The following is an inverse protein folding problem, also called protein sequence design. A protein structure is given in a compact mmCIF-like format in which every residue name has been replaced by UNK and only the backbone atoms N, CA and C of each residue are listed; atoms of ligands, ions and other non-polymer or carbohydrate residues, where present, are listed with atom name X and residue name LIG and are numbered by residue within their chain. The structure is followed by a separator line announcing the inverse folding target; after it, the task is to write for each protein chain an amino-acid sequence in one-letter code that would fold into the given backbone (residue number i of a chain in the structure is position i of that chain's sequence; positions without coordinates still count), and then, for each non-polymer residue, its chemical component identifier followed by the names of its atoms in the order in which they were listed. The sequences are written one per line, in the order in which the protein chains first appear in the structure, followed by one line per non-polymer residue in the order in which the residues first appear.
data_IF_657209416394
#
_entry.id   IF_657209416394
#
_cell.length_a   1.000
_cell.length_b   1.000
_cell.length_c   1.000
_cell.angle_alpha   90.00
_cell.angle_beta   90.00
_cell.angle_gamma   90.00
#
_symmetry.space_group_name_H-M   'P 1'
#
loop_
_entity.id
_entity.type
_entity.pdbx_description
1 polymer ?
#
# COMPACT_ATOMS: atom_id res chain seq x y z
N UNK A 1 46.56 4.21 -54.16
CA UNK A 1 45.09 3.49 -53.52
C UNK A 1 45.69 2.50 -52.14
N UNK A 2 45.43 2.53 -51.21
CA UNK A 2 43.86 3.31 -50.85
C UNK A 2 44.00 3.89 -49.44
N UNK A 3 42.93 5.10 -48.74
CA UNK A 3 43.62 6.20 -47.99
C UNK A 3 42.61 4.94 -46.80
N UNK A 4 43.73 5.78 -45.74
CA UNK A 4 42.60 5.23 -44.31
C UNK A 4 43.05 6.06 -43.28
N UNK A 5 42.41 7.65 -44.02
CA UNK A 5 41.85 8.56 -43.47
C UNK A 5 41.28 8.23 -41.75
N UNK A 6 42.14 8.23 -40.87
CA UNK A 6 41.42 8.53 -39.23
C UNK A 6 39.98 9.20 -39.10
N UNK A 7 39.31 9.12 -39.76
CA UNK A 7 37.58 9.90 -38.86
C UNK A 7 37.95 10.16 -37.54
N UNK A 8 38.58 11.50 -36.96
CA UNK A 8 38.93 11.94 -36.08
C UNK A 8 37.33 12.57 -35.60
N UNK A 9 36.05 11.53 -35.69
CA UNK A 9 34.87 11.41 -35.13
C UNK A 9 35.36 12.66 -33.95
N UNK A 10 34.17 13.27 -33.92
CA UNK A 10 34.21 14.35 -32.45
C UNK A 10 33.65 13.46 -31.56
N UNK A 11 32.95 12.54 -31.05
CA UNK A 11 32.36 11.67 -30.65
C UNK A 11 32.91 11.12 -30.48
N UNK A 12 33.82 10.65 -28.77
CA UNK A 12 34.48 8.97 -28.65
C UNK A 12 33.27 8.17 -28.29
N UNK A 13 33.79 7.10 -29.26
CA UNK A 13 32.65 5.82 -29.11
C UNK A 13 32.79 5.58 -27.62
N UNK A 14 31.96 5.13 -26.83
CA UNK A 14 32.18 4.35 -25.41
C UNK A 14 31.68 2.67 -26.09
N UNK A 15 32.67 2.08 -25.76
CA UNK A 15 32.73 0.26 -25.77
C UNK A 15 32.48 -0.52 -24.50
N UNK A 16 31.38 -0.94 -24.22
CA UNK A 16 31.14 -1.77 -23.10
C UNK A 16 31.66 -3.12 -23.02
N UNK A 17 32.61 -3.37 -24.31
CA UNK A 17 33.37 -4.61 -24.21
C UNK A 17 34.75 -4.04 -24.08
N UNK A 18 34.94 -2.80 -23.76
CA UNK A 18 36.40 -2.59 -24.27
C UNK A 18 36.73 -1.88 -22.40
N UNK A 19 36.20 -2.38 -21.27
CA UNK A 19 35.84 -1.82 -20.14
C UNK A 19 37.39 -2.87 -19.78
N UNK A 20 38.53 -2.44 -19.08
CA UNK A 20 39.51 -2.96 -18.50
C UNK A 20 38.91 -2.60 -17.33
N UNK A 21 39.17 -4.17 -16.46
CA UNK A 21 39.50 -3.99 -14.84
C UNK A 21 40.66 -3.59 -14.44
N UNK A 22 40.94 -2.25 -13.56
CA UNK A 22 42.09 -1.85 -13.13
C UNK A 22 42.36 -2.63 -12.10
N UNK A 23 43.44 -3.45 -11.74
CA UNK A 23 43.88 -4.25 -10.38
C UNK A 23 43.68 -3.04 -8.95
N UNK A 24 43.92 -1.91 -9.51
CA UNK A 24 43.99 -1.08 -8.17
C UNK A 24 43.27 0.32 -8.79
N UNK A 25 41.79 0.41 -7.86
CA UNK A 25 41.53 2.64 -7.97
C UNK A 25 41.81 3.32 -6.43
N UNK A 26 41.84 3.98 -7.03
CA UNK A 26 42.25 5.12 -5.48
C UNK A 26 40.87 5.15 -5.23
N UNK A 27 40.62 5.35 -4.24
CA UNK A 27 39.04 6.04 -3.59
C UNK A 27 38.64 6.89 -4.00
N UNK A 28 39.82 8.11 -4.10
CA UNK A 28 39.50 9.88 -5.42
C UNK A 28 38.89 9.66 -6.30
N UNK A 29 39.26 8.97 -7.32
CA UNK A 29 38.85 8.35 -8.61
C UNK A 29 37.78 7.89 -9.15
N UNK A 30 37.18 6.93 -7.59
CA UNK A 30 35.52 7.02 -7.87
C UNK A 30 34.58 8.27 -7.77
N UNK A 31 33.96 7.66 -9.16
CA UNK A 31 32.67 9.12 -9.43
C UNK A 31 32.00 8.85 -8.03
N UNK A 32 32.22 10.10 -7.56
CA UNK A 32 31.05 10.86 -6.53
C UNK A 32 29.63 11.05 -7.41
N UNK A 33 28.60 10.52 -7.22
CA UNK A 33 26.97 10.90 -6.79
C UNK A 33 26.88 12.28 -6.57
N UNK A 34 25.89 13.34 -6.99
CA UNK A 34 25.82 14.63 -6.49
C UNK A 34 25.79 14.65 -4.96
N UNK A 35 26.60 15.47 -4.31
CA UNK A 35 26.24 16.04 -3.32
C UNK A 35 25.15 16.35 -2.80
N UNK A 36 23.97 17.21 -3.06
CA UNK A 36 23.11 17.63 -2.83
C UNK A 36 21.84 16.58 -3.28
N UNK A 37 22.15 15.50 -3.71
CA UNK A 37 20.90 14.78 -4.61
C UNK A 37 19.43 14.56 -2.92
N UNK A 38 18.54 14.34 -3.63
CA UNK A 38 17.20 13.99 -2.65
C UNK A 38 18.06 12.50 -1.67
N UNK A 39 18.78 11.71 -2.25
CA UNK A 39 18.60 10.64 -1.28
C UNK A 39 19.43 11.04 -0.03
N UNK A 40 20.38 11.92 -0.24
CA UNK A 40 21.46 12.87 0.79
C UNK A 40 20.70 13.27 1.73
N UNK A 41 19.69 14.34 1.15
CA UNK A 41 18.56 15.12 2.02
C UNK A 41 17.67 14.34 2.57
N UNK A 42 17.85 13.19 2.50
CA UNK A 42 16.33 12.10 3.09
C UNK A 42 17.21 11.45 4.23
N UNK A 43 18.76 11.52 3.84
CA UNK A 43 19.30 10.51 4.80
C UNK A 43 19.18 11.64 6.18
N UNK A 44 19.66 12.96 5.79
CA UNK A 44 19.97 14.25 6.18
C UNK A 44 18.59 14.29 7.44
N UNK A 45 17.21 14.27 7.25
CA UNK A 45 16.21 13.63 7.44
C UNK A 45 15.87 12.81 8.54
N UNK A 46 16.35 11.97 7.41
CA UNK A 46 15.93 10.56 8.96
C UNK A 46 17.15 10.64 9.72
N UNK A 47 18.91 11.08 9.60
CA UNK A 47 19.31 11.38 10.80
C UNK A 47 19.01 12.49 11.48
N UNK A 48 18.30 13.14 11.19
CA UNK A 48 18.22 14.41 12.47
C UNK A 48 16.82 13.79 12.96
N UNK A 49 16.02 12.71 12.61
CA UNK A 49 14.92 12.34 13.45
C UNK A 49 15.25 11.05 14.51
N UNK A 50 16.64 10.63 14.59
CA UNK A 50 16.61 9.39 14.46
C UNK A 50 16.22 8.60 14.37
N UNK A 51 15.69 7.76 12.76
CA UNK A 51 14.96 7.28 12.42
C UNK A 51 15.91 5.61 12.47
N UNK A 52 16.73 5.62 12.47
CA UNK A 52 17.46 4.28 12.83
C UNK A 52 17.90 3.67 14.39
N UNK A 53 17.55 4.99 15.15
CA UNK A 53 17.52 4.37 16.43
C UNK A 53 16.44 4.33 16.96
N UNK A 54 15.20 5.05 16.46
CA UNK A 54 13.73 4.45 16.98
C UNK A 54 13.32 3.06 15.92
N UNK A 55 13.92 2.99 15.15
CA UNK A 55 13.90 1.66 14.58
C UNK A 55 14.32 0.06 14.95
N UNK A 56 15.31 0.65 15.68
CA UNK A 56 16.15 0.38 16.06
C UNK A 56 15.33 -0.82 17.99
N UNK A 57 15.04 0.21 18.11
CA UNK A 57 14.57 0.32 19.47
C UNK A 57 12.83 -0.69 19.25
N UNK A 58 12.22 -0.45 18.20
CA UNK A 58 10.99 -1.04 17.81
C UNK A 58 11.11 -2.50 17.41
N UNK A 59 12.62 -2.60 16.64
CA UNK A 59 12.66 -3.98 16.72
C UNK A 59 13.30 -4.82 17.27
N UNK A 60 14.10 -4.62 18.80
CA UNK A 60 15.06 -5.16 19.05
C UNK A 60 14.36 -6.90 19.73
N UNK A 61 13.71 -6.50 20.08
CA UNK A 61 12.65 -7.85 21.27
C UNK A 61 12.27 -8.70 20.04
N UNK A 62 12.55 -8.82 18.93
CA UNK A 62 12.04 -9.35 17.57
C UNK A 62 13.50 -9.78 16.86
N UNK A 63 14.57 -9.52 17.49
CA UNK A 63 15.82 -9.70 17.18
C UNK A 63 16.88 -10.56 18.28
N UNK A 64 17.69 -11.76 18.14
CA UNK A 64 18.38 -12.39 18.59
C UNK A 64 19.46 -11.44 19.59
N UNK A 65 19.86 -10.82 20.91
CA UNK A 65 21.09 -10.70 21.33
C UNK A 65 21.84 -11.53 20.97
N UNK A 66 23.03 -11.08 20.42
CA UNK A 66 24.67 -12.05 20.96
C UNK A 66 24.81 -12.99 19.86
N UNK A 67 26.34 -12.92 19.17
CA UNK A 67 27.06 -13.85 18.70
C UNK A 67 27.16 -15.28 19.29
N UNK A 68 26.25 -15.20 20.07
CA UNK A 68 26.21 -16.78 20.13
C UNK A 68 25.17 -18.34 19.72
N UNK A 69 24.74 -17.53 18.77
CA UNK A 69 24.45 -18.51 17.66
C UNK A 69 24.80 -18.62 16.38
N UNK A 70 25.63 -19.58 15.31
CA UNK A 70 26.34 -19.56 14.45
C UNK A 70 26.09 -19.02 13.48
N UNK A 71 25.91 -18.37 12.78
CA UNK A 71 24.61 -18.10 11.40
C UNK A 71 25.36 -16.90 11.00
N UNK A 72 25.02 -15.94 9.87
CA UNK A 72 25.08 -14.69 9.11
C UNK A 72 24.32 -13.93 9.64
N UNK A 73 24.96 -12.65 10.79
CA UNK A 73 24.29 -11.60 11.60
C UNK A 73 23.08 -11.19 10.18
N UNK A 74 21.75 -11.33 10.79
CA UNK A 74 20.97 -10.48 10.53
C UNK A 74 21.02 -9.03 10.14
N UNK A 75 20.28 -9.06 8.74
CA UNK A 75 20.11 -7.35 8.28
C UNK A 75 19.62 -6.44 9.07
N UNK A 76 20.49 -5.26 9.30
CA UNK A 76 20.16 -4.45 10.32
C UNK A 76 18.36 -3.73 9.29
N UNK A 77 17.76 -3.75 10.51
CA UNK A 77 15.88 -3.54 10.03
C UNK A 77 15.95 -2.21 9.50
N UNK A 78 17.13 -0.87 9.82
CA UNK A 78 16.75 0.30 9.25
C UNK A 78 17.21 0.38 8.07
N UNK A 79 18.22 -0.37 7.71
CA UNK A 79 18.36 -0.67 5.95
C UNK A 79 17.15 -1.84 5.28
N UNK A 80 16.29 -2.38 5.45
CA UNK A 80 15.35 -3.48 5.22
C UNK A 80 14.25 -2.01 5.09
N UNK A 81 13.90 -1.29 5.97
CA UNK A 81 13.10 -0.06 5.74
C UNK A 81 13.46 0.90 4.60
N UNK A 82 14.67 1.36 4.79
CA UNK A 82 15.12 2.58 3.89
C UNK A 82 14.99 1.63 2.35
N UNK A 83 15.22 0.46 2.15
CA UNK A 83 15.14 -0.14 1.22
C UNK A 83 13.69 0.09 0.33
N UNK A 84 12.73 0.05 1.45
CA UNK A 84 11.46 -0.48 1.21
C UNK A 84 10.95 0.99 0.60
N UNK A 85 11.39 2.52 1.57
CA UNK A 85 11.08 3.61 1.34
C UNK A 85 11.61 4.28 -0.02
N UNK A 86 13.03 3.05 -0.67
CA UNK A 86 13.25 2.92 -2.15
C UNK A 86 12.14 2.98 -3.02
N UNK A 87 11.92 1.90 -2.36
CA UNK A 87 10.95 1.38 -3.89
C UNK A 87 9.45 1.62 -3.78
N UNK A 88 9.04 2.35 -2.59
CA UNK A 88 7.88 3.06 -2.64
C UNK A 88 7.90 4.39 -3.69
N UNK A 89 9.75 5.44 -3.44
CA UNK A 89 10.10 6.58 -3.76
C UNK A 89 9.79 6.42 -5.32
N UNK A 90 10.57 5.41 -5.89
CA UNK A 90 11.05 4.92 -6.96
C UNK A 90 9.57 4.40 -8.22
N UNK A 91 8.39 4.26 -7.37
CA UNK A 91 7.32 3.03 -7.66
C UNK A 91 7.98 1.83 -8.33
N UNK A 92 8.66 1.29 -7.20
CA UNK A 92 9.26 -0.03 -7.68
C UNK A 92 8.36 -1.23 -6.51
N UNK A 93 7.30 -2.38 -7.50
CA UNK A 93 6.20 -2.65 -6.46
C UNK A 93 6.64 -4.30 -6.44
N UNK A 94 8.22 -4.18 -6.49
CA UNK A 94 8.69 -5.95 -6.32
C UNK A 94 10.07 -6.23 -5.54
N UNK A 95 10.37 -7.06 -4.58
CA UNK A 95 11.71 -7.18 -4.01
C UNK A 95 12.45 -7.64 -4.38
N UNK A 96 12.68 -7.76 -5.65
CA UNK A 96 13.80 -8.42 -6.90
C UNK A 96 14.00 -6.79 -7.27
N UNK A 97 12.94 -6.23 -7.82
CA UNK A 97 13.15 -4.62 -8.39
C UNK A 97 13.59 -3.61 -6.98
N UNK A 98 13.49 -3.79 -5.86
CA UNK A 98 13.56 -3.25 -5.06
C UNK A 98 15.25 -3.61 -4.97
N UNK A 99 15.69 -4.67 -4.39
CA UNK A 99 16.86 -5.42 -4.26
C UNK A 99 18.31 -4.57 -5.87
N UNK A 100 17.70 -5.07 -6.70
CA UNK A 100 18.32 -4.54 -7.85
C UNK A 100 18.52 -3.45 -8.23
N UNK A 101 17.55 -2.62 -8.12
CA UNK A 101 18.29 -1.01 -7.85
C UNK A 101 18.89 -0.52 -6.96
N UNK A 102 18.57 -1.43 -5.57
CA UNK A 102 19.85 -1.04 -4.79
C UNK A 102 20.70 -1.10 -4.60
N UNK A 103 21.31 -2.44 -5.51
CA UNK A 103 22.38 -2.73 -5.70
C UNK A 103 23.43 -2.06 -6.89
N UNK A 104 22.67 -1.51 -7.78
CA UNK A 104 22.92 -1.11 -9.15
C UNK A 104 23.26 0.77 -8.72
N UNK A 105 22.75 0.88 -7.96
CA UNK A 105 23.01 2.74 -7.42
C UNK A 105 24.21 2.93 -6.44
N UNK A 106 24.98 3.34 -6.68
CA UNK A 106 26.12 4.47 -6.10
C UNK A 106 25.47 5.01 -5.02
N UNK A 107 24.24 5.99 -5.77
CA UNK A 107 23.47 6.97 -4.45
C UNK A 107 23.09 6.36 -3.55
N UNK A 108 22.30 5.04 -3.62
CA UNK A 108 21.19 4.40 -2.81
C UNK A 108 22.00 3.45 -1.84
N UNK A 109 23.01 2.65 -2.63
CA UNK A 109 24.13 2.37 -1.48
C UNK A 109 24.71 3.04 -0.76
N UNK A 110 25.08 4.24 -0.60
CA UNK A 110 25.53 5.23 0.17
C UNK A 110 24.32 5.84 1.11
N UNK A 111 23.22 6.27 0.59
CA UNK A 111 21.89 6.29 1.48
C UNK A 111 21.96 4.90 2.48
N UNK A 112 22.02 3.71 2.24
CA UNK A 112 21.85 2.78 3.02
C UNK A 112 23.18 2.47 3.62
N UNK A 113 24.25 3.10 3.74
CA UNK A 113 25.66 2.60 4.56
C UNK A 113 26.09 1.92 4.00
N UNK A 114 25.93 1.34 2.66
CA UNK A 114 27.02 0.13 2.14
C UNK A 114 28.03 0.62 1.36
N UNK A 115 29.43 0.22 1.37
CA UNK A 115 30.34 0.37 0.66
C UNK A 115 30.59 -0.40 -0.35
N UNK A 116 31.58 0.19 -1.10
CA UNK A 116 31.36 -0.40 -2.65
C UNK A 116 31.45 -2.05 -3.17
N UNK A 117 32.42 -2.66 -2.25
CA UNK A 117 32.49 -3.61 -1.95
C UNK A 117 31.56 -4.77 -1.28
N UNK A 118 30.70 -3.98 -0.69
CA UNK A 118 29.65 -4.98 0.23
C UNK A 118 28.79 -5.30 -0.97
N UNK A 119 28.15 -6.16 -0.33
CA UNK A 119 26.78 -6.81 -1.36
C UNK A 119 25.52 -6.01 -0.27
N UNK A 120 24.74 -5.24 -1.07
CA UNK A 120 23.76 -5.07 -0.65
C UNK A 120 22.35 -6.34 -0.01
N UNK A 121 21.34 -5.92 0.58
CA UNK A 121 20.54 -7.28 0.44
C UNK A 121 19.86 -7.55 -0.46
N UNK A 122 19.52 -8.54 -0.44
CA UNK A 122 19.50 -9.36 -1.75
C UNK A 122 17.50 -9.76 -1.60
N UNK A 123 16.43 -9.75 -2.02
CA UNK A 123 15.09 -10.43 -2.72
C UNK A 123 14.64 -11.26 -1.64
N UNK A 124 15.77 -12.21 -0.74
CA UNK A 124 14.71 -13.02 0.00
C UNK A 124 15.15 -12.25 1.90
N UNK A 125 15.94 -11.10 1.75
CA UNK A 125 16.34 -10.70 2.89
C UNK A 125 14.70 -9.59 3.28
N UNK A 126 13.95 -9.53 2.37
CA UNK A 126 12.92 -8.67 2.30
C UNK A 126 11.27 -9.92 2.94
N UNK A 127 11.57 -11.38 2.12
CA UNK A 127 10.77 -12.47 2.85
C UNK A 127 10.82 -12.86 4.45
N UNK A 128 12.66 -12.85 4.53
CA UNK A 128 12.66 -13.06 5.91
C UNK A 128 12.73 -11.99 7.20
N UNK A 129 12.29 -10.80 6.82
CA UNK A 129 12.20 -9.68 7.34
C UNK A 129 10.54 -9.36 7.67
N UNK A 130 9.71 -9.41 6.72
CA UNK A 130 8.49 -9.51 6.98
C UNK A 130 8.12 -10.61 7.74
N UNK A 131 8.23 -11.66 7.58
CA UNK A 131 8.06 -12.94 8.41
C UNK A 131 8.44 -12.92 9.96
N UNK A 132 9.34 -11.69 9.98
CA UNK A 132 10.18 -11.78 11.11
C UNK A 132 9.49 -10.96 12.46
N UNK A 133 9.09 -9.50 11.63
CA UNK A 133 8.15 -8.75 12.32
C UNK A 133 6.75 -8.57 12.15
N UNK A 134 6.03 -8.29 13.44
CA UNK A 134 4.53 -8.41 13.51
C UNK A 134 3.75 -6.91 12.66
N UNK A 135 3.01 -6.64 12.01
CA UNK A 135 2.22 -5.81 11.41
C UNK A 135 2.34 -4.37 12.47
N UNK A 136 2.27 -4.45 13.89
CA UNK A 136 2.03 -3.86 14.89
C UNK A 136 3.78 -2.97 14.45
N UNK A 137 4.87 -3.40 14.26
CA UNK A 137 5.78 -3.03 14.35
C UNK A 137 6.16 -1.98 13.06
N UNK A 138 5.82 -2.58 11.63
CA UNK A 138 5.30 -1.71 10.51
C UNK A 138 5.00 -0.34 10.44
N UNK A 139 3.55 -0.32 11.79
CA UNK A 139 2.49 0.34 11.80
C UNK A 139 3.69 1.42 12.82
N UNK A 140 4.31 0.89 13.70
CA UNK A 140 4.96 1.64 14.33
C UNK A 140 6.33 2.25 13.78
N UNK A 141 7.16 1.86 12.81
CA UNK A 141 7.85 2.55 12.27
C UNK A 141 7.47 3.73 11.18
N UNK A 142 6.24 3.45 10.69
CA UNK A 142 5.42 4.39 9.74
C UNK A 142 4.79 5.54 10.30
N UNK A 143 4.63 5.38 11.83
CA UNK A 143 3.91 6.35 12.73
C UNK A 143 5.65 7.73 12.75
N UNK A 144 6.68 6.99 13.16
CA UNK A 144 8.11 7.10 13.63
C UNK A 144 8.34 7.85 12.09
N UNK A 145 7.92 7.87 10.73
CA UNK A 145 7.85 8.86 9.49
C UNK A 145 7.14 9.99 9.52
N UNK A 146 5.97 9.66 9.92
CA UNK A 146 4.93 10.71 9.89
C UNK A 146 5.02 11.98 11.29
N UNK A 147 5.50 11.39 12.47
CA UNK A 147 6.13 12.30 13.58
C UNK A 147 7.43 13.07 12.39
N UNK A 148 8.48 12.76 11.75
CA UNK A 148 9.48 13.58 11.23
C UNK A 148 8.86 14.41 10.01
N UNK A 149 7.61 13.84 8.99
CA UNK A 149 7.00 14.83 8.82
C UNK A 149 6.38 16.14 9.29
N UNK A 150 5.33 15.85 10.51
CA UNK A 150 5.11 16.68 11.62
C UNK A 150 6.03 17.33 11.97
N UNK A 151 7.02 17.31 12.32
CA UNK A 151 8.41 18.37 12.53
C UNK A 151 8.66 19.21 11.50
N UNK A 152 8.57 18.64 10.81
CA UNK A 152 8.86 19.85 9.18
C UNK A 152 7.60 20.30 8.44
N UNK A 153 6.83 20.13 9.06
CA UNK A 153 5.16 20.98 8.94
C UNK A 153 4.54 20.12 7.80
N UNK A 154 4.82 19.03 6.98
CA UNK A 154 4.46 18.15 6.42
C UNK A 154 3.29 17.27 6.54
N UNK A 155 2.96 17.23 7.77
CA UNK A 155 1.53 16.90 8.04
C UNK A 155 1.10 17.75 8.94
N UNK A 156 -0.06 18.10 8.61
CA UNK A 156 -1.32 19.24 8.70
C UNK A 156 -2.36 18.34 9.71
N UNK A 157 -2.77 17.26 8.92
CA UNK A 157 -3.96 16.08 10.44
C UNK A 157 -5.59 17.49 9.79
N UNK A 158 -5.91 18.40 9.19
CA UNK A 158 -7.24 18.80 9.13
C UNK A 158 -7.70 18.02 8.27
N UNK A 159 -7.69 17.44 7.47
CA UNK A 159 -8.79 17.39 6.23
C UNK A 159 -8.47 16.09 5.77
N UNK A 160 -9.28 14.85 6.27
CA UNK A 160 -8.72 13.32 5.65
C UNK A 160 -9.41 13.25 4.76
N UNK A 161 -9.03 12.57 3.86
CA UNK A 161 -9.48 11.74 2.79
C UNK A 161 -9.46 10.27 2.88
N UNK A 162 -9.85 9.51 2.73
CA UNK A 162 -10.02 8.06 2.45
C UNK A 162 -10.27 7.77 1.06
N UNK A 163 -9.86 6.57 0.64
CA UNK A 163 -10.13 6.03 -1.07
C UNK A 163 -9.69 4.71 -0.83
N UNK A 164 -10.43 3.97 -1.28
CA UNK A 164 -9.89 2.22 -1.52
C UNK A 164 -9.38 2.01 -3.33
N UNK A 165 -8.49 0.97 -3.46
CA UNK A 165 -7.85 0.93 -4.77
C UNK A 165 -8.36 -0.63 -5.08
N UNK A 166 -8.72 -1.06 -6.07
CA UNK A 166 -8.64 -2.69 -6.29
C UNK A 166 -6.69 -3.08 -7.08
N UNK A 167 -6.25 -3.98 -6.68
CA UNK A 167 -5.02 -4.61 -6.98
C UNK A 167 -5.51 -5.82 -7.08
N UNK A 168 -5.07 -6.82 -8.37
CA UNK A 168 -5.41 -7.80 -8.79
C UNK A 168 -4.04 -8.80 -8.15
N UNK A 169 -4.81 -10.06 -7.26
CA UNK A 169 -4.02 -10.67 -6.24
C UNK A 169 -3.24 -11.35 -7.82
N UNK A 170 -1.80 -12.19 -7.14
CA UNK A 170 -1.58 -13.37 -7.74
C UNK A 170 -1.92 -14.53 -7.29
N UNK A 171 -2.90 -14.68 -7.62
CA UNK A 171 -4.05 -15.59 -8.27
C UNK A 171 -5.37 -15.62 -8.84
N UNK A 172 -5.79 -16.65 -9.56
CA UNK A 172 -6.67 -16.77 -10.57
C UNK A 172 -7.72 -17.76 -10.18
N UNK A 173 -9.14 -17.43 -11.02
CA UNK A 173 -10.46 -18.21 -10.76
C UNK A 173 -10.05 -19.13 -11.13
N UNK A 174 -9.21 -19.78 -11.96
CA UNK A 174 -8.82 -20.90 -12.12
C UNK A 174 -8.60 -21.75 -11.32
N UNK A 175 -7.66 -21.59 -10.05
CA UNK A 175 -6.90 -22.16 -9.05
C UNK A 175 -7.88 -22.34 -8.10
N UNK A 176 -9.41 -21.83 -7.95
CA UNK A 176 -10.18 -22.25 -6.56
C UNK A 176 -10.31 -23.44 -6.46
N UNK A 177 -10.41 -23.52 -5.40
CA UNK A 177 -10.52 -24.65 -4.00
C UNK A 177 -11.82 -24.47 -3.53
N UNK A 178 -12.58 -25.38 -3.20
CA UNK A 178 -13.49 -25.33 -1.90
C UNK A 178 -13.02 -25.39 -0.80
N UNK A 179 -13.42 -24.75 0.30
CA UNK A 179 -12.85 -24.49 1.62
C UNK A 179 -13.12 -25.47 2.37
N UNK A 180 -13.71 -26.49 2.77
CA UNK A 180 -14.12 -27.59 3.39
C UNK A 180 -13.58 -28.81 3.01
N UNK A 181 -13.71 -28.86 1.39
CA UNK A 181 -13.46 -30.40 0.45
C UNK A 181 -12.08 -30.26 -0.03
N UNK A 182 -11.32 -28.79 -0.31
CA UNK A 182 -10.07 -28.79 -0.65
C UNK A 182 -10.37 -28.98 -2.24
N UNK A 183 -11.90 -29.51 -2.95
CA UNK A 183 -11.93 -29.88 -4.39
C UNK A 183 -11.75 -28.99 -5.31
N UNK A 184 -10.96 -29.37 -6.13
CA UNK A 184 -10.76 -28.28 -7.20
C UNK A 184 -12.24 -27.79 -7.70
N UNK A 185 -11.96 -26.53 -8.15
CA UNK A 185 -13.52 -25.72 -9.18
C UNK A 185 -13.67 -26.80 -9.91
N UNK A 186 -12.62 -27.17 -10.84
CA UNK A 186 -12.76 -27.78 -12.06
C UNK A 186 -13.43 -29.41 -11.58
N UNK A 187 -12.73 -30.11 -10.74
CA UNK A 187 -12.99 -31.36 -10.34
C UNK A 187 -14.86 -31.08 -10.10
N UNK A 188 -15.25 -30.22 -9.10
CA UNK A 188 -16.33 -30.14 -8.73
C UNK A 188 -17.46 -29.95 -10.27
N UNK A 189 -16.88 -29.11 -11.38
CA UNK A 189 -17.98 -28.54 -12.08
C UNK A 189 -17.76 -30.07 -13.18
N UNK A 190 -16.78 -31.13 -13.79
CA UNK A 190 -16.56 -32.55 -13.56
C UNK A 190 -17.57 -32.70 -13.17
N UNK A 191 -17.68 -33.50 -12.15
CA UNK A 191 -18.73 -34.13 -11.06
C UNK A 191 -20.20 -33.92 -11.62
N UNK A 192 -20.58 -32.58 -11.68
CA UNK A 192 -21.55 -31.63 -12.03
C UNK A 192 -22.01 -32.00 -14.02
N UNK A 193 -21.10 -32.38 -14.53
CA UNK A 193 -20.96 -32.16 -15.69
C UNK A 193 -21.35 -34.19 -16.21
N UNK A 194 -20.73 -34.82 -15.42
CA UNK A 194 -20.88 -35.98 -15.44
C UNK A 194 -22.35 -36.43 -14.79
N UNK A 195 -22.94 -36.26 -14.15
CA UNK A 195 -24.24 -35.98 -13.21
C UNK A 195 -25.22 -35.63 -14.69
N UNK A 196 -25.29 -34.57 -15.19
CA UNK A 196 -25.89 -34.08 -16.12
C UNK A 196 -25.92 -35.00 -18.22
N UNK A 197 -24.77 -35.43 -17.51
CA UNK A 197 -24.55 -36.55 -19.09
C UNK A 197 -23.61 -36.13 -20.12
N UNK A 198 -22.73 -34.58 -19.55
CA UNK A 198 -21.44 -34.17 -20.28
C UNK A 198 -20.48 -35.20 -20.12
N UNK A 199 -19.59 -35.06 -21.57
CA UNK A 199 -18.44 -36.34 -21.42
C UNK A 199 -17.32 -35.47 -20.79
N UNK A 200 -16.77 -35.60 -19.75
CA UNK A 200 -16.22 -35.00 -18.36
C UNK A 200 -14.54 -35.33 -19.15
N UNK A 201 -13.72 -36.03 -20.37
CA UNK A 201 -12.69 -36.27 -20.91
C UNK A 201 -12.58 -35.05 -21.76
N UNK A 202 -13.87 -34.22 -22.36
CA UNK A 202 -13.91 -33.27 -22.87
C UNK A 202 -13.56 -31.68 -22.57
N UNK A 203 -12.75 -31.16 -22.33
CA UNK A 203 -12.34 -30.25 -21.57
C UNK A 203 -13.12 -28.94 -22.18
N UNK A 204 -13.82 -29.06 -23.26
CA UNK A 204 -14.06 -27.22 -24.13
C UNK A 204 -15.84 -28.19 -23.70
N UNK A 205 -16.33 -29.31 -23.87
CA UNK A 205 -17.70 -29.84 -23.33
C UNK A 205 -17.83 -29.27 -22.07
N UNK A 206 -16.83 -29.78 -20.89
CA UNK A 206 -17.20 -29.17 -19.96
C UNK A 206 -17.62 -27.81 -19.18
N UNK A 207 -16.01 -26.91 -19.84
CA UNK A 207 -16.61 -25.51 -19.66
C UNK A 207 -17.75 -24.46 -20.31
N UNK A 208 -17.71 -25.31 -21.75
CA UNK A 208 -19.50 -25.32 -22.18
C UNK A 208 -20.56 -24.76 -20.75
N UNK A 209 -20.14 -26.28 -20.31
CA UNK A 209 -21.60 -26.69 -19.75
C UNK A 209 -21.55 -25.89 -18.43
N UNK A 210 -20.48 -25.28 -17.75
CA UNK A 210 -20.05 -24.19 -16.74
C UNK A 210 -20.62 -22.78 -16.98
N UNK A 211 -20.46 -22.52 -18.46
CA UNK A 211 -20.94 -20.95 -19.17
C UNK A 211 -22.03 -20.97 -18.91
N UNK A 212 -22.87 -22.15 -19.20
CA UNK A 212 -24.27 -22.26 -19.47
C UNK A 212 -25.10 -22.53 -18.30
N UNK A 213 -24.33 -22.36 -16.67
CA UNK A 213 -24.94 -23.13 -15.32
C UNK A 213 -25.08 -21.89 -15.15
N UNK A 214 -27.35 -21.98 -14.87
CA UNK A 214 -27.76 -20.65 -13.90
C UNK A 214 -27.37 -21.22 -12.24
N UNK A 215 -27.30 -19.76 -12.28
CA UNK A 215 -26.89 -19.57 -10.87
C UNK A 215 -25.34 -19.81 -10.42
N UNK A 216 -24.64 -19.60 -11.27
CA UNK A 216 -22.78 -19.72 -11.00
C UNK A 216 -22.70 -18.63 -10.26
N UNK A 217 -22.06 -19.21 -8.82
CA UNK A 217 -21.10 -18.45 -7.70
C UNK A 217 -19.96 -19.09 -7.31
N UNK A 218 -18.94 -18.22 -7.16
CA UNK A 218 -17.39 -18.68 -6.72
C UNK A 218 -18.00 -17.89 -5.58
N UNK A 219 -18.69 -18.42 -4.17
CA UNK A 219 -19.06 -17.38 -3.74
C UNK A 219 -17.62 -17.37 -2.41
N UNK A 220 -16.83 -16.25 -1.89
CA UNK A 220 -15.60 -16.39 -0.71
C UNK A 220 -16.09 -17.01 0.15
N UNK A 221 -17.08 -17.50 0.78
CA UNK A 221 -17.77 -18.68 1.79
C UNK A 221 -17.50 -19.62 1.66
N UNK A 222 -17.65 -20.44 0.19
CA UNK A 222 -17.02 -21.70 -0.09
C UNK A 222 -15.91 -21.96 -0.71
N UNK A 223 -15.51 -20.83 -1.75
CA UNK A 223 -14.39 -20.94 -2.47
C UNK A 223 -12.98 -19.99 -2.15
N UNK A 224 -11.93 -20.60 -1.93
CA UNK A 224 -10.59 -19.65 -2.36
C UNK A 224 -9.73 -20.23 -2.88
N UNK A 225 -8.61 -19.50 -2.90
CA UNK A 225 -7.12 -19.85 -3.77
C UNK A 225 -6.28 -20.41 -2.68
N UNK A 226 -5.41 -21.81 -3.37
CA UNK A 226 -4.52 -21.86 -1.75
C UNK A 226 -2.91 -21.06 -2.45
N UNK A 227 -2.76 -20.54 -3.48
CA UNK A 227 -1.25 -19.76 -3.78
C UNK A 227 -1.88 -18.72 -2.99
N UNK A 228 -2.96 -17.92 -2.75
CA UNK A 228 -2.85 -16.83 -2.28
C UNK A 228 -4.41 -16.83 -1.32
N UNK A 229 -4.42 -17.63 -0.09
CA UNK A 229 -5.24 -17.40 0.66
C UNK A 229 -6.63 -16.23 1.43
N UNK A 230 -5.22 -14.81 0.97
CA UNK A 230 -6.38 -13.47 1.62
C UNK A 230 -6.98 -13.16 0.53
N UNK A 231 -6.95 -13.51 -0.97
CA UNK A 231 -7.37 -12.81 -2.07
C UNK A 231 -8.88 -13.50 -1.77
N UNK A 232 -9.36 -12.49 -2.68
CA UNK A 232 -11.06 -12.34 -2.65
C UNK A 232 -11.29 -12.33 -4.18
N UNK A 233 -12.78 -13.75 -4.34
CA UNK A 233 -13.15 -13.04 -5.42
C UNK A 233 -13.85 -11.88 -5.66
N UNK A 234 -13.75 -10.67 -6.16
CA UNK A 234 -14.22 -9.84 -6.76
C UNK A 234 -14.27 -8.61 -7.86
N UNK A 235 -14.73 -7.55 -7.95
CA UNK A 235 -14.56 -6.45 -9.10
C UNK A 235 -13.34 -6.41 -9.48
N UNK A 236 -12.28 -6.04 -10.13
CA UNK A 236 -11.38 -5.52 -10.83
C UNK A 236 -11.63 -4.48 -11.14
N UNK A 237 -10.84 -2.95 -11.78
CA UNK A 237 -11.09 -2.09 -12.02
C UNK A 237 -11.95 -1.54 -13.44
N UNK A 238 -12.08 -2.76 -14.16
CA UNK A 238 -12.56 -2.87 -15.72
C UNK A 238 -13.78 -3.54 -15.08
N UNK A 239 -14.47 -4.23 -14.67
CA UNK A 239 -15.73 -4.88 -13.94
C UNK A 239 -15.52 -6.15 -14.26
N UNK A 240 -14.75 -6.69 -14.48
CA UNK A 240 -14.03 -7.96 -14.87
C UNK A 240 -14.16 -8.96 -13.43
N UNK A 241 -14.66 -10.25 -13.16
CA UNK A 241 -14.26 -11.21 -11.83
C UNK A 241 -13.08 -11.40 -11.98
N UNK A 242 -12.53 -11.49 -10.28
CA UNK A 242 -11.05 -12.09 -10.47
C UNK A 242 -10.52 -12.27 -9.19
N UNK A 243 -9.92 -12.40 -8.38
CA UNK A 243 -8.84 -12.52 -7.29
C UNK A 243 -8.62 -11.27 -7.08
N UNK A 244 -8.10 -10.01 -6.22
CA UNK A 244 -8.09 -9.22 -5.51
C UNK A 244 -8.00 -8.96 -4.30
N UNK A 245 -7.13 -7.96 -4.13
CA UNK A 245 -7.02 -7.07 -2.60
C UNK A 245 -7.36 -5.69 -2.80
N UNK A 246 -7.84 -4.88 -1.36
CA UNK A 246 -8.60 -3.98 -1.80
C UNK A 246 -7.86 -2.89 -0.53
N UNK A 247 -6.69 -2.54 -1.25
CA UNK A 247 -5.70 -1.45 -0.35
C UNK A 247 -6.71 -0.51 -0.11
N UNK A 248 -6.61 0.38 0.80
CA UNK A 248 -7.27 1.40 1.11
C UNK A 248 -5.97 2.53 2.21
N UNK A 249 -6.59 3.56 1.47
CA UNK A 249 -5.40 4.72 2.32
C UNK A 249 -6.27 5.83 3.45
N UNK A 250 -5.60 6.28 4.10
CA UNK A 250 -6.03 7.85 4.81
C UNK A 250 -5.04 8.50 4.55
N UNK A 251 -5.56 9.77 3.83
CA UNK A 251 -4.40 10.60 3.35
C UNK A 251 -4.69 12.16 4.08
N UNK A 252 -3.86 13.05 4.68
CA UNK A 252 -3.84 14.13 4.68
C UNK A 252 -4.19 15.09 3.53
N UNK A 253 -5.54 15.72 2.99
CA UNK A 253 -5.79 16.29 1.93
C UNK A 253 -4.81 17.59 1.85
N UNK A 254 -4.03 18.01 2.91
CA UNK A 254 -3.82 19.59 2.38
C UNK A 254 -2.18 19.34 2.08
N UNK A 255 -1.43 18.06 2.42
CA UNK A 255 -0.32 17.57 2.48
C UNK A 255 0.19 16.18 1.56
N UNK A 256 -0.28 15.22 1.04
CA UNK A 256 -0.50 14.06 0.25
C UNK A 256 0.36 13.52 1.48
N UNK A 257 0.33 13.80 2.89
CA UNK A 257 0.83 12.68 3.84
C UNK A 257 0.21 11.07 3.72
N UNK A 258 0.32 10.03 3.90
CA UNK A 258 -0.48 8.35 4.05
C UNK A 258 -0.68 8.81 5.52
N UNK A 259 -1.90 8.71 5.76
CA UNK A 259 -1.80 8.72 7.72
C UNK A 259 -2.17 7.37 8.33
N UNK A 260 -2.88 6.65 7.25
CA UNK A 260 -3.11 4.98 7.54
C UNK A 260 -3.37 4.10 6.38
N UNK A 261 -2.40 3.17 6.35
CA UNK A 261 -3.06 2.35 5.06
C UNK A 261 -3.35 0.69 5.75
N UNK A 262 -4.22 -0.02 5.10
CA UNK A 262 -4.81 -1.11 5.23
C UNK A 262 -5.02 -1.84 3.92
N UNK A 263 -4.45 -3.18 4.08
CA UNK A 263 -5.39 -4.35 2.60
C UNK A 263 -6.54 -4.88 3.36
N UNK A 264 -7.44 -4.36 2.84
CA UNK A 264 -9.08 -5.21 3.10
C UNK A 264 -9.32 -6.03 2.09
N UNK A 265 -9.59 -6.87 2.36
CA UNK A 265 -10.48 -8.47 1.93
C UNK A 265 -10.78 -7.61 0.99
N UNK A 266 -11.30 -8.52 -0.60
CA UNK A 266 -11.39 -7.79 -2.23
C UNK A 266 -13.22 -7.58 -2.06
N UNK A 267 -13.64 -8.50 -1.33
CA UNK A 267 -15.17 -8.53 -0.69
C UNK A 267 -15.67 -7.31 0.12
N UNK A 268 -14.70 -6.94 0.60
CA UNK A 268 -14.96 -5.99 2.11
C UNK A 268 -15.57 -4.62 1.71
N UNK A 269 -17.23 -4.32 1.37
CA UNK A 269 -17.67 -3.01 1.16
C UNK A 269 -17.57 -2.03 2.08
N UNK A 270 -17.19 -0.80 0.78
CA UNK A 270 -16.51 0.34 1.32
C UNK A 270 -16.99 1.39 3.36
N UNK A 271 -18.08 1.46 2.81
CA UNK A 271 -19.12 1.69 4.45
C UNK A 271 -18.59 0.33 5.70
N UNK A 272 -18.06 -0.73 5.23
CA UNK A 272 -18.11 -2.01 6.07
C UNK A 272 -17.00 -1.56 7.70
N UNK A 273 -17.18 -0.82 8.41
CA UNK A 273 -16.19 -0.63 9.64
C UNK A 273 -15.46 0.73 9.34
N UNK A 274 -16.29 1.45 8.59
CA UNK A 274 -16.11 2.88 8.32
C UNK A 274 -15.58 3.91 9.40
N UNK A 275 -16.23 3.80 10.62
CA UNK A 275 -16.73 4.32 11.60
C UNK A 275 -14.76 4.29 12.10
N UNK A 276 -14.36 2.70 12.57
CA UNK A 276 -13.37 2.47 13.29
C UNK A 276 -12.44 3.22 12.63
N UNK A 277 -12.06 2.95 11.31
CA UNK A 277 -10.74 3.20 10.38
C UNK A 277 -11.13 4.88 10.54
N UNK A 278 -12.22 5.61 10.42
CA UNK A 278 -12.18 7.14 10.79
C UNK A 278 -11.46 7.53 11.80
N UNK A 279 -12.23 6.74 12.79
CA UNK A 279 -11.66 7.35 14.25
C UNK A 279 -10.18 7.10 14.72
N UNK A 280 -9.76 5.57 14.68
CA UNK A 280 -8.58 5.34 14.53
C UNK A 280 -7.28 6.12 14.19
N UNK A 281 -7.67 6.98 12.63
CA UNK A 281 -6.91 7.78 12.37
C UNK A 281 -7.47 9.06 13.00
N UNK A 282 -8.05 9.54 13.16
CA UNK A 282 -8.28 10.64 13.88
C UNK A 282 -7.56 10.57 15.64
N UNK A 283 -7.54 9.51 16.21
CA UNK A 283 -6.43 9.37 17.19
C UNK A 283 -5.38 9.55 17.40
N UNK A 284 -5.12 8.81 16.03
CA UNK A 284 -3.39 8.76 15.69
C UNK A 284 -3.17 10.68 15.40
N UNK A 285 -3.77 10.78 14.37
CA UNK A 285 -3.51 12.46 14.36
C UNK A 285 -3.56 13.59 15.63
N UNK A 286 -4.83 13.11 16.82
CA UNK A 286 -4.75 13.79 17.60
C UNK A 286 -3.50 13.78 18.59
N UNK A 287 -2.76 12.13 18.34
CA UNK A 287 -2.07 11.85 19.68
C UNK A 287 -0.98 12.31 19.39
N UNK A 288 -0.03 12.49 17.60
CA UNK A 288 0.91 12.96 17.33
C UNK A 288 1.14 14.48 17.31
N UNK A 289 0.08 15.45 17.39
CA UNK A 289 -0.03 16.63 17.30
C UNK A 289 -0.11 17.16 18.70
N UNK A 290 -0.16 16.26 19.96
CA UNK A 290 -0.48 16.68 21.04
C UNK A 290 -1.39 17.88 21.53
N UNK A 291 -1.34 18.37 22.70
CA UNK A 291 -2.60 19.59 22.96
C UNK A 291 -2.42 20.73 22.88
N UNK A 292 -1.61 20.96 21.47
CA UNK A 292 -1.52 22.52 21.15
C UNK A 292 -2.83 22.68 20.39
N UNK A 293 -3.97 22.26 20.78
CA UNK A 293 -5.44 23.00 20.08
C UNK A 293 -5.91 23.00 21.57
N UNK A 294 -7.33 24.19 21.40
CA UNK A 294 -7.96 24.54 22.35
C UNK A 294 -8.82 22.64 22.42
N UNK A 295 -8.87 22.48 24.17
CA UNK A 295 -9.80 21.94 25.13
C UNK A 295 -10.86 21.71 24.04
N UNK A 296 -11.67 20.25 23.92
CA UNK A 296 -12.57 20.49 23.31
C UNK A 296 -12.81 20.60 21.72
N UNK A 297 -11.64 20.72 20.89
CA UNK A 297 -11.91 20.75 19.61
C UNK A 297 -10.60 20.26 18.67
N UNK A 298 -11.11 19.12 18.68
CA UNK A 298 -10.32 18.65 17.07
C UNK A 298 -10.10 19.04 16.33
N UNK A 299 -8.45 18.51 15.76
CA UNK A 299 -7.88 19.00 15.34
C UNK A 299 -8.20 18.64 13.95
N UNK A 300 -8.98 17.49 13.61
CA UNK A 300 -9.56 16.61 11.92
C UNK A 300 -10.82 17.95 12.38
N UNK A 301 -10.65 18.22 11.06
CA UNK A 301 -12.25 18.80 11.38
C UNK A 301 -13.38 17.92 9.79
N UNK A 302 -12.75 17.53 9.07
CA UNK A 302 -13.35 17.03 8.15
C UNK A 302 -12.86 15.70 7.59
N UNK A 303 -13.37 14.43 7.45
CA UNK A 303 -13.43 13.58 6.62
C UNK A 303 -13.98 13.32 4.85
N UNK A 304 -13.59 12.90 3.93
CA UNK A 304 -13.73 13.15 2.50
C UNK A 304 -13.21 12.02 2.16
N UNK A 305 -14.63 11.31 1.57
CA UNK A 305 -14.77 10.14 0.75
C UNK A 305 -15.42 10.72 -0.63
N UNK A 306 -15.63 9.10 -1.51
CA UNK A 306 -17.02 9.14 -2.79
C UNK A 306 -17.79 8.90 -2.20
N UNK A 307 -18.32 8.78 -3.14
CA UNK A 307 -19.93 8.23 -2.63
C UNK A 307 -20.08 6.70 -1.90
N UNK A 308 -19.43 6.16 -2.50
CA UNK A 308 -19.54 4.42 -2.06
C UNK A 308 -19.01 4.28 -0.93
N UNK A 309 -18.67 5.40 0.18
CA UNK A 309 -18.68 5.41 1.42
C UNK A 309 -19.58 5.76 2.27
N UNK A 310 -20.46 6.48 1.75
CA UNK A 310 -21.86 6.75 1.95
C UNK A 310 -22.75 5.68 2.95
N UNK A 311 -22.85 5.39 3.95
CA UNK A 311 -23.96 5.18 5.12
C UNK A 311 -23.59 5.81 6.27
N UNK A 312 -25.38 5.93 6.26
CA UNK A 312 -25.89 7.25 7.49
C UNK A 312 -25.65 6.70 9.11
N UNK A 313 -25.24 5.11 9.12
CA UNK A 313 -25.14 4.98 10.30
C UNK A 313 -23.81 5.43 10.78
N UNK A 314 -23.01 4.94 10.12
CA UNK A 314 -21.42 5.15 9.68
C UNK A 314 -21.22 6.49 9.81
N UNK A 315 -22.00 7.74 8.83
CA UNK A 315 -21.23 8.89 8.80
C UNK A 315 -22.01 9.61 11.16
N UNK A 316 -23.13 8.87 11.08
CA UNK A 316 -23.50 9.11 12.60
C UNK A 316 -22.43 9.13 13.41
N UNK A 317 -21.92 7.76 13.40
CA UNK A 317 -21.14 7.38 14.61
C UNK A 317 -19.60 8.72 14.48
N UNK A 318 -19.20 8.93 13.28
CA UNK A 318 -17.99 9.39 12.71
C UNK A 318 -18.01 11.13 13.89
N UNK A 319 -19.74 11.35 13.12
CA UNK A 319 -19.79 12.92 13.22
C UNK A 319 -19.75 13.00 14.74
N UNK A 320 -20.34 12.46 15.53
CA UNK A 320 -20.74 12.43 17.08
C UNK A 320 -19.39 11.93 17.87
N UNK A 321 -18.54 11.09 17.23
CA UNK A 321 -17.67 10.27 17.95
C UNK A 321 -16.49 11.76 18.49
N UNK A 322 -16.24 12.16 16.72
CA UNK A 322 -14.66 12.57 16.64
C UNK A 322 -15.52 13.97 16.43
N UNK A 323 -16.60 14.59 16.53
CA UNK A 323 -17.01 15.93 16.17
C UNK A 323 -16.32 16.51 14.38
N UNK A 324 -16.24 15.29 13.98
CA UNK A 324 -15.72 16.16 12.65
C UNK A 324 -16.77 16.02 11.31
N UNK A 325 -16.72 17.08 10.33
CA UNK A 325 -17.49 16.83 9.50
C UNK A 325 -17.12 16.24 8.12
N UNK A 326 -18.45 15.67 8.14
CA UNK A 326 -17.84 14.10 6.73
C UNK A 326 -18.57 14.87 5.41
N UNK A 327 -17.61 14.85 4.37
CA UNK A 327 -17.69 15.31 2.96
C UNK A 327 -17.95 14.41 2.13
N UNK A 328 -19.01 13.41 2.02
CA UNK A 328 -19.30 12.09 1.29
C UNK A 328 -20.84 12.45 0.96
N UNK A 329 -20.91 12.32 -0.28
CA UNK A 329 -22.10 12.07 -1.04
C UNK A 329 -22.72 11.33 -0.96
N UNK A 330 -24.22 11.48 -0.83
CA UNK A 330 -25.41 10.30 -1.03
C UNK A 330 -25.55 10.01 -2.35
N UNK A 331 -24.88 8.64 -2.92
CA UNK A 331 -25.46 7.87 -4.15
C UNK A 331 -26.81 7.63 -4.07
N UNK A 332 -27.63 7.62 -3.08
CA UNK A 332 -28.74 7.10 -3.27
C UNK A 332 -30.04 8.27 -2.88
N UNK A 333 -29.44 9.70 -2.63
CA UNK A 333 -29.77 11.31 -1.72
C UNK A 333 -31.82 10.79 -2.56
N UNK A 334 -31.98 10.86 -4.63
CA UNK A 334 -32.99 10.69 -4.44
C UNK A 334 -34.11 9.85 -4.20
N UNK A 335 -33.50 8.74 -4.01
CA UNK A 335 -34.84 7.57 -3.14
C UNK A 335 -34.38 7.43 -1.99
N UNK A 336 -33.56 7.86 -1.17
CA UNK A 336 -33.50 8.00 0.44
C UNK A 336 -35.08 8.38 1.07
N UNK A 337 -35.70 7.28 2.06
CA UNK A 337 -36.84 7.70 2.80
C UNK A 337 -36.37 8.43 4.47
N UNK A 338 -36.33 9.34 4.18
CA UNK A 338 -35.70 9.97 5.76
C UNK A 338 -36.72 9.29 7.05
N UNK A 339 -37.70 8.90 6.48
CA UNK A 339 -38.31 8.00 7.81
C UNK A 339 -37.78 7.67 7.94
N UNK A 340 -37.26 6.43 7.20
CA UNK A 340 -36.55 5.22 7.87
C UNK A 340 -35.30 5.41 8.39
N UNK A 341 -34.90 6.45 8.51
CA UNK A 341 -33.53 6.71 9.39
C UNK A 341 -33.83 6.87 11.14
N UNK A 342 -33.05 6.50 11.64
CA UNK A 342 -33.05 7.40 12.96
C UNK A 342 -32.66 8.24 13.18
N UNK A 343 -32.94 8.94 14.79
CA UNK A 343 -32.85 10.71 14.31
C UNK A 343 -31.20 11.07 14.34
N UNK A 344 -30.51 10.13 14.78
CA UNK A 344 -28.58 10.72 14.53
C UNK A 344 -28.48 10.44 13.02
N UNK A 345 -28.47 9.55 12.62
CA UNK A 345 -28.71 9.01 11.04
C UNK A 345 -29.05 10.10 10.15
N UNK A 346 -30.80 10.42 10.82
CA UNK A 346 -31.12 11.40 9.35
C UNK A 346 -30.65 13.00 9.87
N UNK A 347 -29.64 13.31 11.04
CA UNK A 347 -29.08 14.42 10.99
C UNK A 347 -27.96 14.21 10.64
N UNK A 348 -26.94 13.16 10.32
CA UNK A 348 -25.64 13.14 9.95
C UNK A 348 -25.30 13.50 8.37
N UNK A 349 -26.91 12.28 7.48
CA UNK A 349 -26.78 12.77 6.40
C UNK A 349 -26.87 14.36 5.81
N UNK A 350 -28.08 14.94 6.56
CA UNK A 350 -27.96 16.45 6.56
C UNK A 350 -27.12 17.37 6.70
N UNK A 351 -26.27 16.95 7.64
CA UNK A 351 -24.65 17.54 8.39
C UNK A 351 -24.11 17.27 6.32
N UNK A 352 -23.62 15.82 6.09
CA UNK A 352 -23.36 15.35 4.51
C UNK A 352 -23.25 16.34 3.67
N UNK A 353 -24.72 16.00 3.14
CA UNK A 353 -25.30 17.33 2.56
C UNK A 353 -24.93 17.99 2.21
N UNK A 354 -25.43 19.35 3.27
CA UNK A 354 -24.79 20.69 3.57
C UNK A 354 -23.12 20.75 3.09
N UNK A 355 -22.69 19.79 3.92
CA UNK A 355 -20.66 19.89 4.03
C UNK A 355 -20.60 19.76 2.12
N UNK A 356 -21.08 18.76 1.41
CA UNK A 356 -20.78 18.97 0.13
C UNK A 356 -21.29 19.98 -0.51
N UNK A 357 -22.02 20.74 -0.77
CA UNK A 357 -22.50 21.35 -0.96
C UNK A 357 -21.71 22.73 -1.03
N UNK A 358 -21.41 22.91 0.10
CA UNK A 358 -19.94 24.23 0.64
C UNK A 358 -19.33 24.01 0.19
N UNK A 359 -18.55 25.24 -0.33
CA UNK A 359 -17.84 25.82 -1.07
C UNK A 359 -16.20 25.28 -0.73
N UNK A 360 -15.80 24.81 0.63
CA UNK A 360 -14.95 23.89 0.97
C UNK A 360 -15.24 22.51 0.79
N UNK A 361 -16.37 21.91 1.52
CA UNK A 361 -16.51 20.63 0.58
C UNK A 361 -16.10 20.26 -0.40
N UNK A 362 -16.66 21.32 -1.61
CA UNK A 362 -15.88 20.95 -2.49
C UNK A 362 -14.95 21.21 -3.12
N UNK A 363 -13.88 21.91 -2.54
CA UNK A 363 -12.54 22.19 -2.73
C UNK A 363 -11.84 20.79 -2.36
N UNK A 364 -12.25 20.17 -1.28
CA UNK A 364 -12.35 19.56 -0.71
C UNK A 364 -12.45 17.87 -1.40
N UNK A 365 -13.32 18.03 -2.10
CA UNK A 365 -13.43 17.07 -2.91
C UNK A 365 -12.70 16.33 -4.21
N UNK A 366 -12.38 17.92 -5.05
CA UNK A 366 -11.41 18.27 -5.59
C UNK A 366 -9.86 17.62 -5.69
N UNK A 367 -9.74 18.23 -3.96
CA UNK A 367 -8.56 17.99 -3.22
C UNK A 367 -8.54 16.04 -3.74
N UNK A 368 -9.11 15.55 -2.63
CA UNK A 368 -9.18 14.07 -2.79
C UNK A 368 -9.44 13.06 -4.59
N UNK A 369 -9.32 14.22 -5.74
CA UNK A 369 -8.73 13.23 -6.79
C UNK A 369 -7.81 13.27 -7.38
N UNK A 370 -7.12 14.67 -6.51
CA UNK A 370 -5.58 14.94 -6.87
C UNK A 370 -4.09 13.69 -6.34
N UNK A 371 -4.81 13.25 -5.23
CA UNK A 371 -4.50 11.98 -4.20
C UNK A 371 -5.14 10.81 -4.68
#
# INVERSE_FOLDING_TARGET
TWQGGAEMSKFRRKDPKALQADLWIQPGELAKGPKDGFYSKLLEVLEGMDFTGQVHRLCEVHYKAGTGVGGRPPTDPAVMFKMMMVGFLEGIGSDRGIAARCADSLIIRRFLGYNLTEETPDHSSFTVFRKRLPDTVFQAAHEVVLEGLRAHGLLKGRHLGIDSSVIEANASLSGLVQRNTETSYWDYVKGLAGEAGVDVNDPAAVARFDRARKGRKTSNKEWCNPDDPDARVGRTKDGAWDMIHKPEHIVDLETGAIIAAEVRPGDAGDTADLYTRIIEAVELVEEMQGQDHAEGVSRVRSVTADKGYHNPQELGIIQNETGTRTVIGDASAASRKPANLGPEARQAVRRAARAVKSKSGKALLKKRGMH
#
